data_IF_562419781876
#
_entry.id   IF_562419781876
#
_cell.length_a   1.000
_cell.length_b   1.000
_cell.length_c   1.000
_cell.angle_alpha   90.00
_cell.angle_beta   90.00
_cell.angle_gamma   90.00
#
_symmetry.space_group_name_H-M   'P 1'
#
loop_
_entity.id
_entity.type
_entity.pdbx_description
1 polymer ?
#
# COMPACT_ATOMS: atom_id res chain seq x y z
N UNK A 1 -27.30 17.50 14.99
CA UNK A 1 -26.83 17.33 14.19
C UNK A 1 -27.37 15.33 14.67
N UNK A 2 -27.91 14.72 14.10
CA UNK A 2 -27.81 13.14 14.51
C UNK A 2 -26.28 12.61 14.61
N UNK A 3 -27.06 12.07 15.70
CA UNK A 3 -25.38 10.96 16.29
C UNK A 3 -24.85 10.14 15.74
N UNK A 4 -25.87 9.66 14.63
CA UNK A 4 -24.85 8.90 13.52
C UNK A 4 -24.37 9.33 12.68
N UNK A 5 -24.63 10.59 11.99
CA UNK A 5 -23.86 11.40 11.31
C UNK A 5 -22.53 11.98 11.79
N UNK A 6 -22.29 12.15 13.35
CA UNK A 6 -21.41 12.35 13.75
C UNK A 6 -20.46 11.02 14.20
N UNK A 7 -21.13 10.24 14.14
CA UNK A 7 -20.21 9.38 13.95
C UNK A 7 -19.35 8.33 13.14
N UNK A 8 -20.31 8.98 11.89
CA UNK A 8 -20.05 8.87 10.57
C UNK A 8 -18.38 9.41 9.98
N UNK A 9 -18.78 10.56 10.38
CA UNK A 9 -17.86 11.77 9.67
C UNK A 9 -16.65 11.60 10.74
N UNK A 10 -16.71 11.31 11.95
CA UNK A 10 -15.25 10.74 12.67
C UNK A 10 -14.88 9.64 12.35
N UNK A 11 -15.30 8.30 11.60
CA UNK A 11 -14.74 7.50 11.15
C UNK A 11 -14.21 7.81 9.97
N UNK A 12 -14.60 8.61 9.14
CA UNK A 12 -14.28 8.96 7.75
C UNK A 12 -12.61 9.48 8.08
N UNK A 13 -13.40 10.87 8.81
CA UNK A 13 -12.30 11.62 9.45
C UNK A 13 -11.03 10.80 9.89
N UNK A 14 -10.91 9.70 10.80
CA UNK A 14 -9.99 8.73 11.05
C UNK A 14 -9.20 8.70 9.58
N UNK A 15 -10.15 7.65 9.44
CA UNK A 15 -9.53 7.06 7.90
C UNK A 15 -8.61 7.84 6.97
N UNK A 16 -9.20 9.27 7.16
CA UNK A 16 -8.48 10.23 6.38
C UNK A 16 -7.01 10.31 6.95
N UNK A 17 -7.05 10.46 8.41
CA UNK A 17 -6.22 11.18 8.80
C UNK A 17 -4.93 9.74 8.81
N UNK A 18 -5.23 8.57 8.96
CA UNK A 18 -4.46 7.63 8.77
C UNK A 18 -3.84 7.58 7.23
N UNK A 19 -4.57 7.89 6.06
CA UNK A 19 -4.41 7.36 4.75
C UNK A 19 -3.33 9.20 4.63
N UNK A 20 -3.12 9.93 5.14
CA UNK A 20 -2.58 11.19 5.56
C UNK A 20 -0.86 10.59 5.71
N UNK A 21 -1.21 10.11 7.59
CA UNK A 21 0.03 9.22 8.00
C UNK A 21 0.52 8.81 6.98
N UNK A 22 -0.20 7.61 6.24
CA UNK A 22 0.84 6.47 5.50
C UNK A 22 1.38 7.35 4.26
N UNK A 23 0.97 8.19 3.82
CA UNK A 23 1.26 8.94 2.38
C UNK A 23 2.50 9.32 2.90
N UNK A 24 2.75 10.32 4.29
CA UNK A 24 4.01 10.65 4.65
C UNK A 24 4.77 9.64 4.69
N UNK A 25 4.76 8.81 4.79
CA UNK A 25 5.87 7.21 5.41
C UNK A 25 5.86 7.07 4.03
N UNK A 26 5.16 6.54 3.26
CA UNK A 26 5.26 5.91 1.88
C UNK A 26 6.68 7.02 1.69
N UNK A 27 5.93 8.69 1.22
CA UNK A 27 6.97 9.52 0.32
C UNK A 27 8.60 9.27 0.84
N UNK A 28 8.51 9.07 2.55
CA UNK A 28 9.83 9.25 3.34
C UNK A 28 10.60 7.57 3.14
N UNK A 29 10.05 6.43 2.87
CA UNK A 29 10.56 5.42 2.13
C UNK A 29 11.05 5.55 0.69
N UNK A 30 10.36 6.38 0.02
CA UNK A 30 10.75 6.44 -1.59
C UNK A 30 11.85 7.53 -1.43
N UNK A 31 11.85 8.38 -0.78
CA UNK A 31 13.40 9.32 -0.93
C UNK A 31 14.29 8.83 -0.13
N UNK A 32 14.13 7.72 1.15
CA UNK A 32 15.26 7.68 1.89
C UNK A 32 15.49 5.97 2.31
N UNK A 33 15.72 4.99 1.42
CA UNK A 33 15.45 3.95 1.91
C UNK A 33 16.65 3.24 3.16
N UNK A 34 15.93 3.63 4.58
CA UNK A 34 16.26 3.52 5.72
C UNK A 34 15.48 2.00 6.29
N UNK A 35 15.92 1.45 7.18
CA UNK A 35 15.34 0.17 7.77
C UNK A 35 13.78 0.92 8.99
N UNK A 36 14.73 1.65 9.17
CA UNK A 36 13.79 2.46 10.22
C UNK A 36 12.15 2.94 9.61
N UNK A 37 12.46 3.74 8.04
CA UNK A 37 11.74 4.40 7.45
C UNK A 37 10.57 2.83 6.76
N UNK A 38 11.02 2.01 6.76
CA UNK A 38 10.11 0.96 5.96
C UNK A 38 9.22 -0.10 6.81
N UNK A 39 10.18 -0.04 8.20
CA UNK A 39 9.04 -0.54 9.46
C UNK A 39 8.35 0.22 10.20
N UNK A 40 8.34 1.72 9.78
CA UNK A 40 7.54 2.87 10.07
C UNK A 40 5.94 2.48 8.88
N UNK A 41 6.57 2.22 7.51
CA UNK A 41 5.87 2.30 6.86
C UNK A 41 4.53 1.09 6.82
N UNK A 42 5.27 0.01 7.21
CA UNK A 42 4.70 -1.28 7.12
C UNK A 42 3.92 -1.19 8.66
N UNK A 43 3.92 -0.44 10.02
CA UNK A 43 2.92 -0.22 10.96
C UNK A 43 2.11 1.36 10.78
N UNK A 44 2.43 2.26 9.78
CA UNK A 44 1.56 2.76 9.88
C UNK A 44 0.39 2.69 8.12
N UNK A 45 1.01 1.45 7.09
CA UNK A 45 -0.05 0.75 6.54
C UNK A 45 -1.17 -0.32 7.11
N UNK A 46 -0.59 -0.78 8.97
CA UNK A 46 -1.40 -1.91 9.24
C UNK A 46 -2.12 -0.66 9.74
N UNK A 47 -2.23 0.16 10.79
CA UNK A 47 -2.86 1.31 11.18
C UNK A 47 -3.95 1.72 9.73
N UNK A 48 -3.72 2.09 8.75
CA UNK A 48 -4.18 2.54 7.37
C UNK A 48 -5.72 1.56 7.58
N UNK A 49 -4.79 0.18 7.17
CA UNK A 49 -5.66 -0.81 6.91
C UNK A 49 -7.11 -1.32 8.00
N UNK A 50 -6.64 -1.06 8.86
CA UNK A 50 -7.28 -1.07 10.81
C UNK A 50 -8.31 -0.52 10.25
N UNK A 51 -7.90 1.27 10.14
CA UNK A 51 -8.85 2.12 10.61
C UNK A 51 -10.34 1.70 9.21
N UNK A 52 -9.57 1.18 8.44
CA UNK A 52 -9.93 1.28 6.75
C UNK A 52 -11.14 0.21 7.17
N UNK A 53 -10.47 -1.17 7.74
CA UNK A 53 -11.68 -1.97 7.65
C UNK A 53 -13.07 -1.83 8.87
N UNK A 54 -12.62 -1.01 10.01
CA UNK A 54 -13.22 -0.28 10.80
C UNK A 54 -14.56 0.43 10.16
N UNK A 55 -14.03 1.24 9.40
CA UNK A 55 -15.03 2.06 8.25
C UNK A 55 -15.56 1.05 7.57
N UNK A 56 -14.90 0.30 6.57
CA UNK A 56 -15.92 -0.58 6.23
C UNK A 56 -17.02 -1.65 6.63
N UNK A 57 -16.91 -2.04 7.74
CA UNK A 57 -17.55 -3.02 8.68
C UNK A 57 -18.65 -2.12 9.57
N UNK A 58 -18.37 -0.56 9.92
CA UNK A 58 -19.49 -0.23 10.98
C UNK A 58 -20.04 0.99 9.77
N UNK A 59 -20.36 1.01 8.28
CA UNK A 59 -20.82 2.12 7.93
C UNK A 59 -21.94 1.46 6.90
N UNK A 60 -23.06 1.88 7.44
CA UNK A 60 -24.46 1.03 6.32
C UNK A 60 -24.34 1.61 5.24
N UNK A 61 -24.41 2.81 5.00
CA UNK A 61 -24.39 3.27 3.66
C UNK A 61 -23.40 3.06 2.30
N UNK A 62 -23.60 3.06 1.36
CA UNK A 62 -22.27 2.85 0.62
C UNK A 62 -21.75 4.31 -0.07
N UNK A 63 -22.73 5.18 -0.44
CA UNK A 63 -22.14 6.36 -0.34
C UNK A 63 -21.21 7.20 0.57
N UNK A 64 -21.51 7.21 1.90
CA UNK A 64 -19.77 7.86 2.74
C UNK A 64 -18.74 7.07 2.58
N UNK A 65 -18.93 5.64 2.16
CA UNK A 65 -18.06 4.51 2.38
C UNK A 65 -16.92 5.24 0.71
N UNK A 66 -17.54 5.02 -0.39
CA UNK A 66 -17.23 5.40 -1.44
C UNK A 66 -16.16 6.39 -1.70
N UNK A 67 -17.09 7.93 -0.99
CA UNK A 67 -16.40 9.02 -0.84
C UNK A 67 -14.97 9.11 -0.28
N UNK A 68 -15.53 8.38 1.32
CA UNK A 68 -14.38 8.28 2.04
C UNK A 68 -12.98 7.27 0.92
N UNK A 69 -13.19 6.29 0.43
CA UNK A 69 -12.19 5.64 -0.46
C UNK A 69 -11.50 6.45 -1.16
N UNK A 70 -12.19 7.65 -2.43
CA UNK A 70 -11.23 8.66 -3.05
C UNK A 70 -11.32 9.43 -1.90
N UNK A 71 -11.32 9.95 -0.78
CA UNK A 71 -10.98 11.03 -0.54
C UNK A 71 -9.44 10.39 -0.12
N UNK A 72 -9.41 9.33 0.57
CA UNK A 72 -8.54 8.69 1.55
C UNK A 72 -7.15 8.71 0.35
N UNK A 73 -7.66 8.00 -0.94
CA UNK A 73 -6.47 7.90 -2.30
C UNK A 73 -5.97 9.47 -2.77
N UNK A 74 -6.79 10.22 -2.82
CA UNK A 74 -6.82 11.49 -3.48
C UNK A 74 -5.92 12.08 -2.14
N UNK A 75 -5.91 11.99 -0.88
CA UNK A 75 -5.57 12.21 0.39
C UNK A 75 -3.74 11.72 0.28
N UNK A 76 -3.93 10.35 -0.03
CA UNK A 76 -2.63 9.63 -0.30
C UNK A 76 -1.72 10.37 -1.52
N UNK A 77 -2.05 10.45 -2.97
CA UNK A 77 -1.33 11.49 -3.78
C UNK A 77 -1.11 12.47 -3.80
N UNK A 78 -2.31 13.69 -3.26
CA UNK A 78 -1.34 14.90 -2.42
C UNK A 78 -0.35 14.86 -1.47
N UNK A 79 -0.89 14.09 -0.50
CA UNK A 79 0.58 13.77 0.85
C UNK A 79 1.60 13.53 0.22
N UNK A 80 1.73 12.63 -0.80
CA UNK A 80 2.65 11.99 -1.29
C UNK A 80 3.80 12.79 -2.28
N UNK A 81 3.05 14.26 -2.49
CA UNK A 81 3.87 15.19 -3.30
C UNK A 81 3.96 14.43 -4.81
N UNK A 82 3.17 13.32 -5.68
CA UNK A 82 3.19 12.94 -7.03
C UNK A 82 2.80 13.88 -8.02
N UNK A 83 4.06 13.63 -9.11
CA UNK A 83 3.61 14.71 -10.33
C UNK A 83 2.58 13.55 -10.68
N UNK A 84 1.44 14.64 -11.19
CA UNK A 84 -0.10 13.93 -11.87
C UNK A 84 0.48 13.79 -13.33
N UNK A 85 0.24 12.53 -13.70
CA UNK A 85 0.72 11.80 -14.65
C UNK A 85 -0.35 10.72 -15.29
N UNK A 86 -1.01 10.61 -16.50
CA UNK A 86 -1.92 10.09 -16.57
C UNK A 86 -1.73 8.18 -16.12
N UNK A 87 -0.50 7.83 -16.01
CA UNK A 87 -0.35 6.66 -15.14
C UNK A 87 -0.58 6.73 -13.61
N UNK A 88 -0.40 7.56 -13.10
CA UNK A 88 -1.47 8.19 -11.71
C UNK A 88 -2.55 7.91 -11.90
N UNK A 89 -3.20 9.15 -12.61
CA UNK A 89 -5.27 8.90 -12.58
C UNK A 89 -5.23 7.58 -12.62
N UNK A 90 -4.63 6.83 -13.99
CA UNK A 90 -5.08 5.00 -13.72
C UNK A 90 -5.19 4.21 -12.71
N UNK A 91 -3.66 4.57 -11.89
CA UNK A 91 -3.84 3.80 -10.75
C UNK A 91 -4.27 4.12 -9.77
N UNK A 92 -5.23 4.91 -9.95
CA UNK A 92 -5.89 6.06 -8.69
C UNK A 92 -7.48 5.33 -9.22
N UNK A 93 -7.83 5.03 -10.01
CA UNK A 93 -8.86 4.70 -10.81
C UNK A 93 -9.08 3.12 -10.91
N UNK A 94 -7.93 2.19 -10.51
CA UNK A 94 -7.65 1.03 -10.48
C UNK A 94 -7.82 0.32 -8.82
N UNK A 95 -6.92 1.39 -7.93
CA UNK A 95 -7.50 1.35 -6.50
C UNK A 95 -8.09 1.37 -5.77
N UNK A 96 -8.98 2.78 -6.40
CA UNK A 96 -10.44 2.99 -6.13
C UNK A 96 -11.47 2.00 -6.22
N UNK A 97 -11.42 1.55 -7.50
CA UNK A 97 -12.00 0.00 -7.84
C UNK A 97 -12.08 -0.75 -6.97
N UNK A 98 -10.91 -1.65 -6.36
CA UNK A 98 -10.46 -2.39 -5.64
C UNK A 98 -10.92 -2.37 -4.50
N UNK A 99 -10.30 -0.98 -3.76
CA UNK A 99 -10.79 -0.60 -2.28
C UNK A 99 -12.37 -0.65 -2.41
N UNK A 100 -13.59 -0.44 -3.22
CA UNK A 100 -14.83 -0.21 -3.46
C UNK A 100 -15.56 -1.94 -3.40
N UNK A 101 -14.59 -2.62 -4.10
CA UNK A 101 -14.91 -4.35 -3.93
C UNK A 101 -14.45 -4.81 -2.57
N UNK A 102 -13.29 -4.40 -2.15
CA UNK A 102 -13.21 -4.89 -0.75
C UNK A 102 -14.08 -4.36 0.23
N UNK A 103 -14.99 -3.19 0.32
CA UNK A 103 -15.92 -3.03 1.20
C UNK A 103 -17.33 -3.89 0.28
N UNK A 104 -17.51 -4.29 -0.65
CA UNK A 104 -18.54 -4.91 -0.76
C UNK A 104 -18.16 -6.45 -0.31
N UNK A 105 -17.27 -7.16 -0.47
CA UNK A 105 -16.64 -8.14 -0.32
C UNK A 105 -17.13 -8.01 1.50
N UNK A 106 -16.91 -7.25 2.13
CA UNK A 106 -16.80 -7.33 3.62
C UNK A 106 -18.40 -7.09 3.95
N UNK A 107 -19.48 -6.13 3.23
CA UNK A 107 -20.75 -6.16 3.43
C UNK A 107 -21.66 -7.54 3.14
N UNK A 108 -21.02 -8.63 1.82
CA UNK A 108 -21.78 -9.33 1.58
C UNK A 108 -21.61 -10.60 1.98
N UNK A 109 -20.72 -10.71 3.22
CA UNK A 109 -20.22 -11.58 4.13
C UNK A 109 -20.67 -11.69 5.27
N UNK A 110 -20.84 -9.98 5.79
CA UNK A 110 -21.78 -9.61 7.14
C UNK A 110 -23.52 -10.18 6.92
N UNK A 111 -23.64 -9.61 5.74
CA UNK A 111 -25.02 -10.02 5.04
C UNK A 111 -25.53 -11.57 5.08
N UNK A 112 -24.78 -12.40 4.88
CA UNK A 112 -24.64 -13.73 4.94
C UNK A 112 -24.68 -14.90 6.17
N UNK A 113 -23.45 -14.03 6.51
CA UNK A 113 -23.61 -14.73 8.19
C UNK A 113 -24.26 -14.34 9.04
N UNK A 114 -25.36 -15.65 9.74
CA UNK A 114 -25.89 -14.78 11.15
C UNK A 114 -24.76 -14.48 12.23
N UNK A 115 -23.60 -14.90 12.51
CA UNK A 115 -22.47 -14.11 12.92
C UNK A 115 -21.61 -13.30 13.08
N UNK A 116 -20.70 -12.46 13.06
CA UNK A 116 -19.85 -11.27 12.54
C UNK A 116 -18.61 -12.37 13.15
N UNK A 117 -18.21 -13.08 12.00
CA UNK A 117 -16.75 -13.78 11.92
C UNK A 117 -16.25 -12.68 11.47
N UNK A 118 -15.30 -11.70 12.67
CA UNK A 118 -14.64 -10.62 12.21
C UNK A 118 -13.07 -11.29 11.67
N UNK A 119 -12.85 -12.01 12.34
CA UNK A 119 -10.92 -12.76 12.01
C UNK A 119 -11.38 -13.32 9.90
N UNK A 120 -12.78 -13.68 9.66
CA UNK A 120 -13.06 -14.01 8.11
C UNK A 120 -13.08 -12.94 7.07
N UNK A 121 -14.11 -12.12 7.62
CA UNK A 121 -14.25 -11.34 6.81
C UNK A 121 -13.59 -9.89 7.11
N UNK A 122 -12.81 -9.68 7.90
CA UNK A 122 -11.34 -8.65 8.10
C UNK A 122 -10.50 -8.78 7.27
N UNK A 123 -10.33 -10.36 7.11
CA UNK A 123 -8.81 -11.06 6.15
C UNK A 123 -9.45 -10.95 4.67
N UNK A 124 -10.39 -10.84 4.26
CA UNK A 124 -11.07 -10.98 3.18
C UNK A 124 -10.73 -9.55 2.65
N UNK A 125 -11.46 -8.04 3.51
CA UNK A 125 -11.48 -6.81 2.94
C UNK A 125 -10.19 -6.69 2.97
N UNK A 126 -9.01 -6.81 4.13
CA UNK A 126 -7.44 -6.30 4.09
C UNK A 126 -6.51 -7.00 2.77
N UNK A 127 -7.00 -7.98 2.42
CA UNK A 127 -6.40 -8.73 1.18
C UNK A 127 -6.51 -8.08 0.14
N UNK A 128 -7.86 -7.46 -0.11
CA UNK A 128 -8.68 -6.77 -1.35
C UNK A 128 -8.11 -5.51 -0.94
N UNK A 129 -8.06 -4.86 0.11
CA UNK A 129 -7.51 -3.07 0.57
C UNK A 129 -5.73 -3.20 -0.07
N UNK A 130 -5.43 -4.53 0.56
CA UNK A 130 -3.57 -4.29 0.64
C UNK A 130 -3.48 -4.30 -0.60
N UNK A 131 -3.74 -5.06 -1.66
CA UNK A 131 -3.94 -5.36 -3.43
C UNK A 131 -3.91 -3.88 -3.94
N UNK A 132 -4.86 -3.09 -3.44
CA UNK A 132 -5.03 -2.09 -3.90
C UNK A 132 -3.87 -1.13 -3.40
N UNK A 133 -3.42 -0.42 -2.52
CA UNK A 133 -2.30 -0.40 -1.76
C UNK A 133 -1.10 -0.63 -3.10
N UNK A 134 -0.87 -2.12 -2.61
CA UNK A 134 0.69 -2.58 -3.70
C UNK A 134 0.08 -2.37 -4.67
N UNK A 135 -0.67 -2.17 -5.57
CA UNK A 135 -0.90 -1.70 -7.32
C UNK A 135 -0.72 0.04 -7.34
N UNK A 136 -1.00 0.59 -6.14
CA UNK A 136 -0.90 2.04 -6.49
C UNK A 136 0.40 2.28 -5.40
N UNK A 137 1.20 1.72 -4.70
CA UNK A 137 2.49 1.78 -4.41
C UNK A 137 3.33 1.65 -5.83
N UNK A 138 2.99 0.72 -6.30
CA UNK A 138 3.95 0.22 -7.71
C UNK A 138 3.91 0.93 -8.40
N UNK A 139 2.76 2.04 -9.05
CA UNK A 139 2.78 3.11 -10.39
C UNK A 139 3.14 4.39 -9.44
N UNK A 140 3.29 4.70 -8.05
CA UNK A 140 3.92 5.31 -7.49
C UNK A 140 5.56 5.48 -7.88
N UNK A 141 5.64 4.59 -7.59
CA UNK A 141 7.28 3.68 -7.47
C UNK A 141 7.64 4.08 -9.13
N UNK A 142 6.83 3.54 -9.77
CA UNK A 142 7.52 3.21 -11.12
C UNK A 142 7.16 5.12 -11.88
N UNK A 143 6.38 5.88 -11.78
CA UNK A 143 6.18 7.42 -12.23
C UNK A 143 7.17 8.17 -11.37
N UNK A 144 8.04 7.57 -10.13
CA UNK A 144 8.81 8.32 -9.96
C UNK A 144 10.50 7.84 -10.34
N UNK A 145 10.71 6.78 -10.96
CA UNK A 145 11.53 6.13 -11.90
C UNK A 145 11.66 6.84 -13.26
N UNK A 146 12.86 8.54 -13.08
CA UNK A 146 13.29 8.45 -14.28
C UNK A 146 14.30 7.63 -15.21
N UNK A 147 13.86 6.43 -15.90
CA UNK A 147 14.65 5.61 -16.52
C UNK A 147 15.88 6.75 -17.53
N UNK A 148 15.24 7.65 -17.96
CA UNK A 148 16.23 8.46 -19.20
C UNK A 148 17.09 9.16 -18.33
N UNK A 149 17.46 9.17 -17.25
CA UNK A 149 18.55 9.69 -16.97
C UNK A 149 20.00 8.52 -15.93
N UNK A 150 20.89 8.79 -16.42
CA UNK A 150 21.60 7.95 -16.05
C UNK A 150 22.23 8.24 -14.56
N UNK A 151 22.61 9.32 -14.24
CA UNK A 151 22.51 9.94 -12.73
C UNK A 151 21.88 9.26 -11.91
N UNK A 152 20.13 8.76 -11.94
CA UNK A 152 18.91 8.88 -11.41
C UNK A 152 19.73 7.44 -10.80
N UNK A 153 19.92 6.23 -12.18
CA UNK A 153 20.00 5.01 -11.66
C UNK A 153 21.25 4.98 -10.71
N UNK A 154 22.08 5.62 -11.13
CA UNK A 154 23.65 5.37 -10.45
C UNK A 154 23.52 5.68 -8.86
N UNK A 155 22.12 6.70 -8.35
CA UNK A 155 21.74 7.04 -7.40
C UNK A 155 21.59 6.14 -6.83
N UNK A 156 20.33 5.23 -6.93
CA UNK A 156 19.93 3.97 -6.41
C UNK A 156 21.21 3.10 -6.39
N UNK A 157 21.91 2.35 -7.10
CA UNK A 157 22.74 1.39 -7.18
C UNK A 157 23.67 1.77 -5.88
N UNK A 158 24.28 3.16 -5.94
CA UNK A 158 24.95 3.65 -4.85
C UNK A 158 24.35 3.34 -3.26
N UNK A 159 23.12 3.90 -3.42
CA UNK A 159 22.31 3.96 -2.07
C UNK A 159 22.44 1.97 -1.87
N UNK A 160 22.23 1.02 -2.54
CA UNK A 160 21.58 -0.56 -2.07
C UNK A 160 23.82 -0.63 -1.82
N UNK A 161 24.68 0.14 -1.96
CA UNK A 161 26.07 -0.44 -1.83
C UNK A 161 26.18 0.19 -0.19
N UNK A 162 26.27 1.48 -0.31
CA UNK A 162 26.44 2.13 0.73
C UNK A 162 26.46 2.04 2.14
N UNK A 163 25.07 0.97 2.18
CA UNK A 163 24.86 0.33 3.75
C UNK A 163 25.94 -0.89 4.37
N UNK A 164 26.58 -1.04 2.89
CA UNK A 164 27.49 -2.90 3.14
C UNK A 164 29.14 -2.38 3.44
N UNK A 165 29.09 -0.93 2.94
CA UNK A 165 30.60 -0.40 2.87
C UNK A 165 31.46 0.04 4.54
N UNK A 166 30.54 0.31 5.40
CA UNK A 166 31.49 0.30 6.74
C UNK A 166 31.43 -1.13 7.22
N UNK A 167 30.62 -2.41 6.86
CA UNK A 167 30.84 -3.25 6.71
C UNK A 167 32.26 -4.37 6.58
N UNK A 168 32.85 -3.67 5.12
CA UNK A 168 33.71 -4.13 4.03
C UNK A 168 34.68 -3.33 4.29
N UNK A 169 34.69 -2.16 5.08
CA UNK A 169 35.86 -1.73 5.86
C UNK A 169 36.25 -2.52 6.95
N UNK A 170 35.39 -2.64 7.83
CA UNK A 170 35.80 -3.23 9.09
C UNK A 170 36.57 -4.51 8.97
N UNK A 171 36.56 -5.73 7.41
CA UNK A 171 36.98 -6.47 6.96
C UNK A 171 38.50 -6.34 6.08
N UNK A 172 38.71 -5.31 5.67
CA UNK A 172 39.34 -4.55 4.66
C UNK A 172 39.70 -3.25 5.02
N UNK A 173 40.82 -3.23 5.67
CA UNK A 173 41.23 -2.11 6.64
C UNK A 173 42.56 -1.37 5.71
N UNK A 174 42.28 -1.17 4.39
CA UNK A 174 43.33 -0.85 3.25
C UNK A 174 43.03 0.87 3.76
N UNK A 175 44.14 1.81 3.83
CA UNK A 175 43.61 3.40 3.70
C UNK A 175 42.94 3.74 2.35
N UNK A 176 42.23 4.26 1.96
CA UNK A 176 41.31 4.59 0.83
C UNK A 176 40.14 3.36 0.44
N UNK A 177 39.79 2.45 1.19
CA UNK A 177 38.68 1.71 0.95
C UNK A 177 37.67 2.68 0.42
N UNK A 178 37.26 3.53 0.58
CA UNK A 178 36.02 4.25 0.26
C UNK A 178 36.13 4.47 -1.05
N UNK A 179 37.69 5.15 -1.11
CA UNK A 179 37.73 5.64 -2.57
C UNK A 179 37.60 4.48 -4.17
N UNK A 180 38.17 3.49 -3.53
CA UNK A 180 38.64 2.29 -4.29
C UNK A 180 36.93 1.30 -4.56
N UNK A 181 36.12 1.64 -3.52
CA UNK A 181 34.68 1.03 -3.57
C UNK A 181 34.15 2.11 -4.38
N UNK A 182 34.10 3.23 -4.22
CA UNK A 182 33.22 3.99 -5.26
C UNK A 182 33.92 4.11 -6.40
N UNK A 183 35.10 3.96 -6.95
CA UNK A 183 35.54 3.53 -8.30
C UNK A 183 35.32 2.15 -8.83
N UNK A 184 35.29 1.45 -8.15
CA UNK A 184 34.91 0.10 -8.11
C UNK A 184 33.21 -0.47 -8.43
N UNK A 185 32.14 0.54 -7.72
CA UNK A 185 31.38 0.86 -7.64
C UNK A 185 30.71 1.74 -9.07
N UNK A 186 31.31 2.73 -9.48
CA UNK A 186 31.00 3.74 -10.28
C UNK A 186 31.47 3.24 -12.21
N UNK A 187 32.07 1.84 -11.71
CA UNK A 187 32.71 1.19 -13.03
C UNK A 187 31.70 0.04 -12.97
N UNK A 188 31.16 -0.74 -11.89
CA UNK A 188 30.72 -1.49 -11.92
C UNK A 188 29.05 -1.26 -12.43
N UNK A 189 28.69 0.07 -11.60
CA UNK A 189 27.25 0.80 -12.47
C UNK A 189 27.41 0.80 -13.54
N UNK A 190 28.29 1.91 -14.02
CA UNK A 190 28.31 1.91 -15.92
C UNK A 190 28.21 0.85 -16.79
N UNK A 191 28.92 -0.14 -16.53
CA UNK A 191 28.72 -1.29 -17.23
C UNK A 191 28.01 -2.19 -17.19
N UNK A 192 27.01 -2.25 -15.85
CA UNK A 192 25.62 -2.88 -15.67
C UNK A 192 24.27 -1.31 -16.24
N UNK A 193 25.20 -0.31 -16.27
CA UNK A 193 24.16 0.58 -17.25
C UNK A 193 24.12 0.05 -18.83
N UNK A 194 25.15 0.33 -19.09
CA UNK A 194 25.15 0.13 -20.78
C UNK A 194 24.61 -1.37 -21.27
N UNK A 195 25.31 -2.40 -20.26
CA UNK A 195 24.88 -3.35 -20.40
C UNK A 195 22.90 -3.67 -20.92
N UNK A 196 22.27 -2.75 -19.40
CA UNK A 196 20.84 -3.16 -19.79
C UNK A 196 20.15 -2.26 -19.53
N UNK A 197 20.55 -0.93 -19.14
CA UNK A 197 19.61 0.48 -19.76
C UNK A 197 19.94 1.12 -21.24
N UNK A 198 21.23 0.92 -21.65
CA UNK A 198 21.59 1.20 -22.65
C UNK A 198 20.80 0.49 -23.78
N UNK A 199 21.36 -1.30 -23.75
CA UNK A 199 20.20 -1.79 -24.76
C UNK A 199 18.69 -1.84 -24.40
N UNK A 200 17.66 -1.79 -23.53
CA UNK A 200 16.78 -1.16 -22.95
C UNK A 200 16.35 -0.76 -24.02
N UNK A 201 16.67 1.01 -23.71
CA UNK A 201 16.73 1.95 -24.25
C UNK A 201 16.70 2.20 -26.05
N UNK A 202 17.34 0.80 -26.28
CA UNK A 202 17.74 0.41 -27.84
C UNK A 202 16.77 -0.21 -28.39
N UNK A 203 15.49 -0.82 -27.50
CA UNK A 203 14.66 -2.07 -27.81
C UNK A 203 13.17 -0.75 -28.75
N UNK A 204 12.73 -1.51 -29.75
CA UNK A 204 11.29 -1.02 -30.25
C UNK A 204 10.61 -0.47 -29.48
N UNK A 205 10.09 0.34 -29.03
CA UNK A 205 8.77 0.96 -28.22
C UNK A 205 7.75 -0.20 -27.47
N UNK A 206 7.87 -1.23 -28.77
CA UNK A 206 6.83 -2.32 -28.05
C UNK A 206 7.41 -3.32 -26.90
N UNK A 207 8.56 -3.56 -27.12
CA UNK A 207 9.10 -3.99 -26.41
C UNK A 207 9.45 -3.64 -25.02
N UNK A 208 9.80 -2.28 -25.40
CA UNK A 208 9.71 -1.85 -23.98
C UNK A 208 8.76 -1.68 -22.99
N UNK A 209 7.81 -1.53 -23.46
CA UNK A 209 6.70 -1.34 -22.46
C UNK A 209 6.55 -2.56 -22.18
N UNK A 210 6.75 -3.67 -23.07
CA UNK A 210 6.28 -4.99 -22.80
C UNK A 210 6.92 -5.28 -21.31
N UNK A 211 8.15 -5.24 -21.65
CA UNK A 211 9.30 -5.39 -20.17
C UNK A 211 9.00 -4.58 -19.31
N UNK A 212 8.74 -3.31 -19.54
CA UNK A 212 7.85 -2.09 -17.95
C UNK A 212 6.88 -2.95 -17.48
N UNK A 213 5.97 -3.72 -17.82
CA UNK A 213 4.71 -4.07 -17.83
C UNK A 213 5.14 -5.57 -17.05
N UNK A 214 6.15 -6.47 -17.35
CA UNK A 214 6.19 -7.24 -16.79
C UNK A 214 7.37 -7.20 -15.23
N UNK A 215 8.30 -6.07 -15.45
CA UNK A 215 8.97 -5.62 -14.34
C UNK A 215 7.93 -4.94 -13.28
N UNK A 216 6.94 -4.15 -13.64
CA UNK A 216 5.82 -3.99 -13.04
C UNK A 216 5.10 -4.82 -12.65
N UNK A 217 4.89 -5.95 -12.70
CA UNK A 217 3.92 -7.17 -12.26
C UNK A 217 5.33 -7.68 -11.26
N UNK A 218 6.32 -7.81 -11.37
CA UNK A 218 7.39 -8.39 -10.44
C UNK A 218 7.19 -7.89 -9.41
N UNK A 219 7.21 -6.62 -9.38
CA UNK A 219 7.61 -5.37 -8.09
C UNK A 219 5.93 -5.27 -7.56
N UNK A 220 5.00 -5.34 -8.22
CA UNK A 220 4.02 -5.67 -7.40
C UNK A 220 4.10 -7.22 -7.07
N UNK A 221 4.00 -8.13 -7.09
CA UNK A 221 3.71 -9.38 -6.40
C UNK A 221 5.20 -9.55 -5.41
N UNK A 222 6.24 -8.72 -5.52
CA UNK A 222 6.86 -8.07 -4.20
C UNK A 222 6.25 -7.67 -3.05
N UNK A 223 5.83 -6.46 -3.72
CA UNK A 223 5.18 -5.44 -2.73
C UNK A 223 4.08 -6.26 -2.10
N UNK A 224 3.56 -6.87 -2.72
CA UNK A 224 2.05 -8.02 -1.69
C UNK A 224 2.47 -8.73 -1.58
N UNK A 225 3.77 -9.80 -1.77
CA UNK A 225 3.99 -10.57 -0.50
C UNK A 225 4.51 -10.01 0.72
N UNK A 226 5.30 -8.90 0.47
CA UNK A 226 5.25 -8.26 1.88
C UNK A 226 4.26 -7.77 2.52
N UNK A 227 3.30 -6.92 1.84
CA UNK A 227 1.56 -6.36 2.29
C UNK A 227 1.20 -7.84 3.13
N UNK A 228 1.73 -9.08 3.33
CA UNK A 228 1.23 -10.12 3.88
C UNK A 228 1.40 -10.46 5.37
N UNK A 229 2.46 -9.61 5.41
CA UNK A 229 3.41 -9.34 6.71
C UNK A 229 2.52 -8.59 7.60
N UNK A 230 2.10 -7.15 6.68
CA UNK A 230 1.14 -6.01 7.10
C UNK A 230 -0.11 -6.43 7.47
N UNK A 231 -0.61 -7.41 6.79
CA UNK A 231 -2.52 -7.63 6.86
C UNK A 231 -2.29 -8.46 8.22
N UNK A 232 -1.54 -9.32 9.11
CA UNK A 232 -1.62 -9.84 10.56
C UNK A 232 -1.71 -8.65 11.18
N UNK A 233 -0.73 -7.98 11.30
CA UNK A 233 -0.84 -6.78 12.14
C UNK A 233 -2.26 -5.87 12.03
N UNK A 234 -2.30 -5.44 10.88
CA UNK A 234 -3.52 -4.74 10.63
C UNK A 234 -5.06 -5.43 11.16
N UNK A 235 -5.03 -7.16 10.92
CA UNK A 235 -6.06 -7.40 11.12
C UNK A 235 -6.10 -7.75 12.88
N UNK A 236 -5.33 -7.66 13.70
CA UNK A 236 -4.80 -7.69 14.95
C UNK A 236 -5.51 -6.17 15.49
N UNK A 237 -4.95 -5.18 14.72
CA UNK A 237 -4.87 -3.57 15.19
C UNK A 237 -7.15 -3.46 15.03
N UNK A 238 -7.19 -4.22 13.95
CA UNK A 238 -8.72 -3.75 13.41
C UNK A 238 -9.30 -4.38 14.93
N UNK A 239 -9.32 -5.67 15.43
CA UNK A 239 -10.37 -6.66 16.35
C UNK A 239 -9.76 -5.65 17.70
N UNK A 240 -8.40 -5.03 17.86
CA UNK A 240 -8.73 -4.35 18.96
C UNK A 240 -9.51 -3.14 19.32
N UNK A 241 -9.49 -2.38 17.66
CA UNK A 241 -10.36 -1.00 17.31
C UNK A 241 -11.81 -1.52 17.79
N UNK A 242 -12.12 -2.58 17.18
CA UNK A 242 -12.96 -2.93 17.47
C UNK A 242 -13.69 -3.26 18.64
N UNK A 243 -13.25 -4.07 19.55
CA UNK A 243 -13.65 -4.33 20.90
C UNK A 243 -13.54 -3.16 21.82
N UNK A 244 -12.72 -2.00 21.36
CA UNK A 244 -12.72 -0.53 22.14
C UNK A 244 -14.14 0.35 21.83
N UNK A 245 -13.94 0.12 20.63
CA UNK A 245 -15.18 0.85 20.36
C UNK A 245 -17.01 0.43 20.73
N UNK A 246 -16.86 -0.90 20.73
CA UNK A 246 -18.17 -1.50 21.38
C UNK A 246 -17.95 -1.15 23.00
N UNK A 247 -17.25 -1.26 23.47
CA UNK A 247 -16.92 -1.12 24.62
C UNK A 247 -17.28 0.25 25.31
N UNK A 248 -16.78 1.52 23.96
CA UNK A 248 -17.04 2.78 24.47
C UNK A 248 -18.76 3.16 23.65
N UNK A 249 -19.45 2.15 23.31
CA UNK A 249 -20.72 2.33 23.35
C UNK A 249 -21.13 2.79 21.43
N UNK A 250 -19.85 3.28 20.82
CA UNK A 250 -19.98 3.35 19.44
C UNK A 250 -20.72 2.82 18.65
N UNK A 251 -21.03 1.85 18.74
CA UNK A 251 -22.15 0.87 17.85
C UNK A 251 -22.62 -0.29 18.73
N UNK A 252 -23.64 -0.98 18.73
CA UNK A 252 -24.48 -1.94 19.20
C UNK A 252 -24.58 -3.06 18.30
N UNK A 253 -24.57 -4.45 18.67
CA UNK A 253 -24.88 -5.28 17.79
C UNK A 253 -26.37 -5.76 18.36
N UNK A 254 -27.13 -5.91 17.15
CA UNK A 254 -28.85 -6.43 17.16
C UNK A 254 -28.38 -7.66 16.58
N UNK A 255 -29.41 -8.45 16.90
CA UNK A 255 -29.71 -9.72 16.33
C UNK A 255 -30.84 -9.52 15.19
N UNK A 256 -30.53 -9.40 13.63
CA UNK A 256 -31.26 -9.21 12.83
C UNK A 256 -32.54 -10.47 12.82
N UNK A 257 -33.35 -10.41 12.61
CA UNK A 257 -33.96 -11.73 12.56
C UNK A 257 -34.92 -12.01 11.36
N UNK A 258 -34.23 -12.23 10.24
CA UNK A 258 -34.48 -12.58 8.75
C UNK A 258 -35.17 -14.46 8.77
N UNK A 259 -35.79 -14.65 8.00
CA UNK A 259 -36.53 -15.53 7.32
C UNK A 259 -35.44 -15.80 6.34
N UNK A 260 -34.93 -17.29 6.55
CA UNK A 260 -34.12 -17.55 5.56
C UNK A 260 -35.13 -18.35 4.89
N UNK A 261 -35.34 -18.04 3.17
CA UNK A 261 -35.60 -18.81 2.16
C UNK A 261 -34.56 -19.67 1.99
N UNK A 262 -35.48 -21.59 2.42
CA UNK A 262 -34.61 -22.23 1.87
C UNK A 262 -35.27 -23.12 0.51
N UNK A 263 -34.81 -23.25 -0.55
CA UNK A 263 -34.73 -23.85 -1.36
C UNK A 263 -35.24 -25.62 -1.33
N UNK A 264 -36.20 -26.37 -1.10
CA UNK A 264 -36.32 -27.25 -0.95
C UNK A 264 -36.66 -28.01 -2.53
N UNK A 265 -35.94 -29.12 -2.64
CA UNK A 265 -36.00 -29.64 -3.69
C UNK A 265 -37.53 -30.98 -3.89
N UNK A 266 -38.46 -30.85 -4.24
CA UNK A 266 -39.29 -31.50 -4.39
C UNK A 266 -39.45 -32.46 -4.71
#
# INVERSE_FOLDING_TARGET
>A
MNPKVLKTIALIAASALSAIIFAFLLKSVIALVSLSSVLLLVLGGAVFLAIFLMMTLLLDSVWPVVGAVLLNLVLIAVVGSFRPSLMLAGALVLAFLWMVQAYYGGRSELKNNLEIHFWQNGRAVISKASSALALFAVVLYLTTFNFNNPAVIKGYFVAMIQPIEPIMATYFPVPGVSNIIQQATDKSVNIFYDATVGRFLQLPDILQNVILFVVGIIIFLFIKFSLALVNWPATYLAYGLYRLLLKFGFFKIELQNRPQKVIVLT
#
